data_IF_054982406108
#
_entry.id   IF_054982406108
#
_cell.length_a   1.000
_cell.length_b   1.000
_cell.length_c   1.000
_cell.angle_alpha   90.00
_cell.angle_beta   90.00
_cell.angle_gamma   90.00
#
_symmetry.space_group_name_H-M   'P 1'
#
loop_
_entity.id
_entity.type
_entity.pdbx_description
1 polymer ?
#
# COMPACT_ATOMS: atom_id res chain seq x y z
N UNK A 1 -11.87 23.32 -5.81
CA UNK A 1 -11.99 23.65 -6.55
C UNK A 1 -10.91 23.54 -8.25
N UNK A 2 -9.46 23.14 -7.54
CA UNK A 2 -7.81 22.65 -8.15
C UNK A 2 -8.46 21.68 -8.92
N UNK A 3 -8.99 20.82 -8.49
CA UNK A 3 -9.35 19.02 -8.79
C UNK A 3 -10.01 19.46 -10.27
N UNK A 4 -11.18 19.79 -10.42
CA UNK A 4 -12.13 20.17 -11.31
C UNK A 4 -10.97 20.95 -12.74
N UNK A 5 -9.96 21.49 -12.34
CA UNK A 5 -9.11 22.02 -13.31
C UNK A 5 -7.98 21.14 -13.42
N UNK A 6 -7.63 20.82 -12.80
CA UNK A 6 -6.72 19.45 -13.39
C UNK A 6 -7.42 18.44 -14.79
N UNK A 7 -8.87 18.28 -14.15
CA UNK A 7 -9.36 17.05 -14.97
C UNK A 7 -9.91 17.75 -15.78
N UNK A 8 -10.08 19.22 -16.50
CA UNK A 8 -10.96 19.79 -17.25
C UNK A 8 -10.08 19.32 -18.98
N UNK A 9 -8.58 19.30 -18.84
CA UNK A 9 -8.11 18.76 -19.81
C UNK A 9 -8.51 17.60 -20.91
N UNK A 10 -8.82 16.53 -19.73
CA UNK A 10 -8.85 14.85 -19.88
C UNK A 10 -10.32 15.12 -20.63
N UNK A 11 -11.13 15.71 -19.91
CA UNK A 11 -12.69 16.15 -20.21
C UNK A 11 -12.94 16.23 -21.38
N UNK A 12 -12.50 17.58 -21.72
CA UNK A 12 -12.37 17.84 -23.53
C UNK A 12 -11.63 16.90 -24.28
N UNK A 13 -10.67 16.49 -23.72
CA UNK A 13 -10.15 15.64 -24.83
C UNK A 13 -10.75 14.24 -25.13
N UNK A 14 -11.26 13.71 -24.36
CA UNK A 14 -12.40 12.49 -24.78
C UNK A 14 -13.45 12.61 -25.38
N UNK A 15 -13.93 14.10 -25.05
CA UNK A 15 -15.43 14.74 -25.68
C UNK A 15 -14.98 14.37 -26.74
N UNK A 16 -14.03 15.30 -27.33
CA UNK A 16 -13.79 15.87 -28.70
C UNK A 16 -13.06 14.19 -29.42
N UNK A 17 -12.36 13.67 -28.89
CA UNK A 17 -12.32 12.17 -29.44
C UNK A 17 -12.89 11.67 -29.91
N UNK A 18 -14.36 11.48 -28.61
CA UNK A 18 -15.50 10.23 -28.81
C UNK A 18 -16.00 11.28 -29.95
N UNK A 19 -16.77 12.34 -30.38
CA UNK A 19 -17.15 12.93 -31.98
C UNK A 19 -16.80 12.57 -32.83
N UNK A 20 -14.70 12.56 -32.79
CA UNK A 20 -14.46 13.27 -33.41
C UNK A 20 -14.15 11.68 -34.56
N UNK A 21 -13.82 10.84 -33.70
CA UNK A 21 -12.90 9.62 -34.34
C UNK A 21 -14.11 8.37 -33.92
N UNK A 22 -15.35 8.81 -33.25
CA UNK A 22 -16.11 8.00 -32.68
C UNK A 22 -15.96 7.04 -31.62
N UNK A 23 -17.07 5.80 -30.95
CA UNK A 23 -16.68 5.85 -30.10
C UNK A 23 -15.78 4.58 -29.74
N UNK A 24 -14.50 4.54 -28.81
CA UNK A 24 -13.60 3.20 -28.63
C UNK A 24 -14.40 1.86 -28.88
N UNK A 25 -15.74 1.59 -28.53
CA UNK A 25 -16.35 0.25 -28.95
C UNK A 25 -17.63 1.00 -29.36
N UNK A 26 -18.51 0.61 -30.60
CA UNK A 26 -19.69 0.61 -30.72
C UNK A 26 -20.72 0.97 -29.45
N UNK A 27 -20.73 0.15 -28.27
CA UNK A 27 -21.64 0.07 -27.14
C UNK A 27 -21.04 1.17 -26.07
N UNK A 28 -20.03 2.05 -26.63
CA UNK A 28 -19.56 3.08 -25.13
C UNK A 28 -20.04 4.50 -25.68
N UNK A 29 -20.39 4.72 -24.64
CA UNK A 29 -21.14 5.89 -24.10
C UNK A 29 -20.47 6.97 -24.48
N UNK A 30 -20.89 8.14 -24.42
CA UNK A 30 -19.76 9.68 -23.67
C UNK A 30 -19.44 9.45 -22.48
N UNK A 31 -20.45 8.81 -21.52
CA UNK A 31 -20.44 8.87 -20.43
C UNK A 31 -19.15 7.91 -19.56
N UNK A 32 -19.57 6.19 -20.68
CA UNK A 32 -18.58 5.16 -19.89
C UNK A 32 -17.16 5.74 -20.89
N UNK A 33 -17.11 6.16 -21.83
CA UNK A 33 -15.76 6.69 -22.44
C UNK A 33 -15.04 7.61 -21.77
N UNK A 34 -15.32 8.66 -20.83
CA UNK A 34 -14.91 9.76 -20.02
C UNK A 34 -14.24 8.77 -18.82
N UNK A 35 -15.21 8.23 -17.98
CA UNK A 35 -15.05 6.85 -16.89
C UNK A 35 -13.95 6.30 -16.74
N UNK A 36 -13.85 5.53 -18.40
CA UNK A 36 -12.57 5.01 -18.49
C UNK A 36 -11.60 5.66 -18.65
N UNK A 37 -11.89 6.44 -19.42
CA UNK A 37 -10.44 7.62 -19.80
C UNK A 37 -9.88 8.52 -18.37
N UNK A 38 -10.80 8.40 -17.42
CA UNK A 38 -10.20 8.80 -15.87
C UNK A 38 -9.62 7.28 -15.42
N UNK A 39 -10.18 6.37 -15.29
CA UNK A 39 -9.69 5.14 -14.85
C UNK A 39 -8.16 5.13 -15.34
N UNK A 40 -8.09 5.01 -17.02
CA UNK A 40 -6.86 4.64 -17.33
C UNK A 40 -5.64 5.73 -17.07
N UNK A 41 -6.35 6.72 -16.76
CA UNK A 41 -5.40 8.06 -16.15
C UNK A 41 -4.96 7.93 -14.76
N UNK A 42 -5.99 7.75 -14.02
CA UNK A 42 -5.32 7.38 -12.60
C UNK A 42 -4.47 5.93 -12.17
N UNK A 43 -4.53 4.89 -13.33
CA UNK A 43 -3.37 3.92 -13.33
C UNK A 43 -2.07 4.61 -13.72
N UNK A 44 -2.20 4.79 -14.91
CA UNK A 44 -1.07 5.48 -15.67
C UNK A 44 -0.44 6.51 -14.19
N UNK A 45 -0.88 7.06 -13.27
CA UNK A 45 -0.34 8.06 -12.12
C UNK A 45 0.08 7.17 -11.33
N UNK A 46 -0.50 6.06 -11.18
CA UNK A 46 0.31 5.35 -10.00
C UNK A 46 1.34 4.48 -10.67
N UNK A 47 1.58 3.93 -11.93
CA UNK A 47 2.92 3.72 -12.24
C UNK A 47 4.47 4.82 -12.31
N UNK A 48 3.92 6.15 -12.42
CA UNK A 48 5.02 6.94 -12.02
C UNK A 48 5.32 7.12 -10.11
N UNK A 49 4.54 6.64 -9.54
CA UNK A 49 4.85 6.49 -7.90
C UNK A 49 6.20 5.45 -7.65
N UNK A 50 6.84 5.81 -6.84
CA UNK A 50 7.50 4.62 -6.46
C UNK A 50 7.13 4.09 -5.50
N UNK A 51 7.61 2.81 -4.48
CA UNK A 51 7.11 1.81 -3.79
C UNK A 51 6.97 2.63 -2.41
N UNK A 52 7.83 3.84 -2.15
CA UNK A 52 7.59 4.50 -0.77
C UNK A 52 6.69 5.49 -1.37
N UNK A 53 5.99 6.34 -2.19
CA UNK A 53 5.00 7.21 -2.49
C UNK A 53 3.70 6.31 -2.26
N UNK A 54 3.62 5.28 -3.09
CA UNK A 54 2.32 4.39 -3.02
C UNK A 54 2.24 4.31 -0.93
N UNK A 55 3.45 3.79 -0.11
CA UNK A 55 3.00 3.07 0.83
C UNK A 55 2.57 4.88 1.71
N UNK A 56 3.10 5.92 1.39
CA UNK A 56 2.78 6.70 2.33
C UNK A 56 1.05 7.68 1.92
N UNK A 57 0.60 7.13 1.03
CA UNK A 57 -0.61 7.56 0.25
C UNK A 57 -1.40 6.52 1.15
N UNK A 58 -1.14 5.35 1.38
CA UNK A 58 -1.83 4.32 2.57
C UNK A 58 -1.54 4.58 3.57
N UNK A 59 -0.64 5.36 4.29
CA UNK A 59 0.00 5.35 5.97
C UNK A 59 -0.94 6.02 6.67
N UNK A 60 -2.11 6.68 6.51
CA UNK A 60 -3.22 7.57 7.20
C UNK A 60 -3.30 6.98 7.84
N UNK A 61 -2.77 7.18 8.83
CA UNK A 61 -3.15 7.07 10.49
C UNK A 61 -4.94 6.77 10.68
N UNK A 62 -5.52 5.57 10.69
CA UNK A 62 -7.16 5.95 11.13
C UNK A 62 -7.47 5.75 12.76
N UNK A 63 -7.92 6.29 13.18
CA UNK A 63 -8.21 5.93 14.26
C UNK A 63 -8.50 4.67 14.55
N UNK A 64 -7.99 4.18 15.77
CA UNK A 64 -8.11 2.84 16.49
C UNK A 64 -9.45 2.56 17.08
N UNK A 65 -10.50 1.63 16.97
CA UNK A 65 -11.39 1.48 17.32
C UNK A 65 -11.50 1.22 18.27
N UNK A 66 -12.27 1.98 18.71
CA UNK A 66 -13.14 1.85 20.59
C UNK A 66 -12.64 1.08 21.12
N UNK A 67 -13.18 -0.57 20.37
CA UNK A 67 -12.47 -1.97 21.56
C UNK A 67 -11.63 -2.38 20.84
N UNK A 68 -10.39 -1.62 20.61
CA UNK A 68 -9.01 -2.21 20.24
C UNK A 68 -8.08 -2.15 21.00
N UNK A 69 -7.77 -2.98 21.78
CA UNK A 69 -6.29 -2.86 22.84
C UNK A 69 -5.02 -2.98 22.05
N UNK A 70 -4.02 -2.02 22.26
CA UNK A 70 -2.81 -2.08 21.67
C UNK A 70 -1.53 -2.14 23.37
N UNK A 71 -1.32 -3.34 22.65
CA UNK A 71 -0.34 -3.78 23.95
C UNK A 71 0.99 -3.21 23.54
N UNK A 72 1.91 -2.41 24.21
CA UNK A 72 3.53 -2.46 23.00
C UNK A 72 4.09 -3.70 23.84
N UNK A 73 4.71 -3.97 23.50
CA UNK A 73 5.93 -5.20 23.41
C UNK A 73 7.13 -5.25 22.75
N UNK A 74 8.34 -6.15 23.20
CA UNK A 74 9.38 -5.80 22.82
C UNK A 74 9.77 -7.24 22.15
N UNK A 75 10.09 -7.38 20.74
CA UNK A 75 10.33 -8.97 20.02
C UNK A 75 11.61 -9.10 20.43
N UNK A 76 12.63 -10.10 21.31
CA UNK A 76 13.64 -10.53 21.29
C UNK A 76 14.23 -10.62 20.11
N UNK A 77 15.31 -10.28 20.11
CA UNK A 77 16.48 -10.82 19.07
C UNK A 77 16.38 -12.49 18.63
N UNK A 78 16.89 -13.39 19.92
CA UNK A 78 16.57 -14.40 19.90
C UNK A 78 15.78 -14.83 18.61
N UNK A 79 14.85 -14.86 18.09
CA UNK A 79 14.21 -15.21 17.25
C UNK A 79 14.39 -14.96 15.59
N UNK A 80 15.47 -13.83 15.21
CA UNK A 80 16.29 -12.96 14.41
C UNK A 80 17.19 -13.90 14.54
N UNK A 81 17.96 -14.18 15.44
CA UNK A 81 19.38 -15.28 15.39
C UNK A 81 18.89 -16.64 15.11
N UNK A 82 17.85 -17.15 15.37
CA UNK A 82 17.67 -18.93 14.95
C UNK A 82 17.03 -18.23 13.22
N UNK A 83 16.37 -17.47 12.78
CA UNK A 83 16.07 -16.78 11.35
C UNK A 83 17.49 -16.79 10.85
N UNK A 84 18.26 -16.11 10.94
CA UNK A 84 19.55 -15.89 10.25
C UNK A 84 19.87 -17.13 9.64
N UNK A 85 19.99 -18.05 10.84
CA UNK A 85 21.05 -19.44 10.10
C UNK A 85 20.32 -20.12 8.85
N UNK A 86 18.92 -19.76 8.67
CA UNK A 86 18.25 -20.80 7.41
C UNK A 86 18.15 -19.36 6.28
N UNK A 87 18.05 -18.23 6.50
CA UNK A 87 18.03 -17.38 5.33
C UNK A 87 19.44 -16.82 5.35
N UNK A 88 20.28 -17.16 6.00
CA UNK A 88 21.89 -17.31 5.25
C UNK A 88 21.91 -17.98 4.18
N UNK A 89 21.68 -19.37 4.10
CA UNK A 89 21.76 -19.96 2.88
C UNK A 89 20.89 -19.50 1.73
N UNK A 90 19.39 -19.24 1.85
CA UNK A 90 18.58 -18.46 0.83
C UNK A 90 18.90 -17.43 0.43
N UNK A 91 19.63 -16.23 1.00
CA UNK A 91 19.69 -15.04 0.09
C UNK A 91 21.19 -15.00 0.18
N UNK A 92 22.23 -15.93 0.13
CA UNK A 92 23.79 -15.90 -0.40
C UNK A 92 23.87 -15.47 -1.58
N UNK A 93 23.01 -15.88 -2.76
CA UNK A 93 22.90 -15.60 -4.03
C UNK A 93 22.66 -13.83 -4.36
N UNK A 94 21.99 -13.45 -3.46
CA UNK A 94 21.06 -12.10 -3.43
C UNK A 94 22.08 -10.89 -2.58
N UNK A 95 23.19 -11.34 -2.01
CA UNK A 95 23.86 -10.78 -1.17
C UNK A 95 24.51 -9.25 -1.56
N UNK A 96 24.33 -9.11 -2.95
CA UNK A 96 24.80 -8.19 -3.74
C UNK A 96 23.66 -7.34 -3.84
N UNK A 97 22.58 -7.65 -3.83
CA UNK A 97 21.05 -6.27 -4.30
C UNK A 97 20.53 -6.39 -2.51
N UNK A 98 21.01 -7.24 -1.29
CA UNK A 98 19.93 -7.01 -0.03
C UNK A 98 20.98 -5.98 0.49
N UNK A 99 19.96 -4.98 1.11
CA UNK A 99 20.66 -4.28 2.25
C UNK A 99 21.47 -5.17 3.55
N UNK A 100 22.66 -4.40 3.67
CA UNK A 100 22.97 -5.56 4.90
C UNK A 100 22.41 -5.33 6.32
N UNK A 101 21.96 -4.24 6.45
CA UNK A 101 20.96 -4.15 7.80
C UNK A 101 20.05 -5.22 8.25
N UNK A 102 19.49 -6.37 8.08
CA UNK A 102 18.62 -7.48 8.14
C UNK A 102 19.37 -8.64 9.04
N UNK A 103 21.24 -8.19 8.49
CA UNK A 103 22.48 -8.87 9.44
C UNK A 103 22.54 -7.91 10.59
N UNK A 104 22.33 -6.60 10.92
CA UNK A 104 22.15 -6.26 11.72
C UNK A 104 21.70 -5.74 12.85
N UNK A 105 22.13 -7.14 14.08
CA UNK A 105 21.02 -7.15 15.08
C UNK A 105 21.92 -5.77 16.17
N UNK A 106 21.71 -4.73 16.10
CA UNK A 106 22.21 -3.74 17.45
C UNK A 106 21.10 -3.53 18.27
N UNK A 107 19.91 -3.59 17.53
CA UNK A 107 18.88 -2.99 18.80
C UNK A 107 18.71 -4.25 20.13
N UNK A 108 18.53 -4.09 20.81
CA UNK A 108 17.55 -5.20 21.59
C UNK A 108 16.40 -5.68 21.34
N UNK A 109 16.18 -5.70 20.61
CA UNK A 109 14.86 -5.80 19.85
C UNK A 109 14.32 -5.32 18.56
N UNK A 110 12.84 -5.86 18.50
CA UNK A 110 12.46 -4.85 17.59
C UNK A 110 11.02 -4.71 18.34
N UNK A 111 10.53 -3.09 18.43
CA UNK A 111 9.63 -2.70 19.21
C UNK A 111 8.31 -2.78 18.35
N UNK A 112 7.58 -3.50 18.77
CA UNK A 112 5.84 -3.68 18.42
C UNK A 112 4.93 -3.36 19.28
N UNK A 113 3.59 -3.48 18.57
CA UNK A 113 2.69 -3.08 18.94
C UNK A 113 1.66 -4.79 19.12
N UNK A 114 1.14 -5.11 19.92
CA UNK A 114 0.26 -6.00 20.18
C UNK A 114 -1.47 -5.27 20.00
N UNK A 115 -1.98 -5.58 18.44
CA UNK A 115 -3.45 -5.10 18.14
C UNK A 115 -4.25 -6.29 18.31
N UNK A 116 -5.32 -6.27 19.51
CA UNK A 116 -5.77 -7.25 19.83
C UNK A 116 -7.63 -6.27 19.92
N UNK A 117 -8.32 -7.02 19.43
CA UNK A 117 -9.95 -6.70 18.75
C UNK A 117 -10.58 -7.82 20.25
N UNK A 118 -11.14 -6.94 21.34
CA UNK A 118 -11.89 -7.32 22.34
C UNK A 118 -12.93 -8.00 22.14
N UNK A 119 -13.29 -9.36 21.70
CA UNK A 119 -14.02 -9.90 21.49
C UNK A 119 -14.55 -10.81 22.59
N UNK A 120 -13.97 -10.81 23.54
CA UNK A 120 -14.67 -11.24 24.88
C UNK A 120 -14.09 -12.23 25.25
N UNK A 121 -12.72 -13.13 24.65
CA UNK A 121 -12.26 -13.73 24.85
C UNK A 121 -11.68 -14.09 26.28
N UNK A 122 -11.07 -12.96 26.88
CA UNK A 122 -10.16 -12.99 28.43
C UNK A 122 -11.26 -13.34 29.74
N UNK A 123 -12.80 -13.04 29.26
CA UNK A 123 -13.80 -13.11 30.11
C UNK A 123 -13.48 -14.34 29.94
N UNK A 124 -13.95 -15.76 29.29
CA UNK A 124 -13.94 -17.09 29.49
C UNK A 124 -12.41 -18.16 30.13
N UNK A 125 -11.49 -17.54 30.84
CA UNK A 125 -10.75 -18.01 31.31
C UNK A 125 -10.80 -17.69 32.88
N UNK A 126 -11.64 -16.73 33.36
CA UNK A 126 -11.69 -16.62 34.72
C UNK A 126 -13.00 -17.33 35.35
#
# INVERSE_FOLDING_TARGET
MVDFLKSSPLLISTTIKHYFNGPPRPSWDLKFHINWSKLISLLESANTKTIEQMQQDGSNPAPVQADVMINEFKIDNKYRREAQVHLDKILKPYEHVLDPEWKNLKDDGINSEWVQVNDGWEKKRN
#
